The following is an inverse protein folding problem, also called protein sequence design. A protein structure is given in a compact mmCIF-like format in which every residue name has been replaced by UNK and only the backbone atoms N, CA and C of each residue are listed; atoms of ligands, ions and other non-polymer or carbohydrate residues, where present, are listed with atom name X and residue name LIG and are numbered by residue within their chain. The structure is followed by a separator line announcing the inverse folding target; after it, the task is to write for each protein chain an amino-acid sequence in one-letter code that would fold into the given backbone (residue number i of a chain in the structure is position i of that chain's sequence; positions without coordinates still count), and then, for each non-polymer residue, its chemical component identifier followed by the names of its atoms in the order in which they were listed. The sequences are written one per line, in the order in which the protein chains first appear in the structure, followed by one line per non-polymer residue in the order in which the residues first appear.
data_IF_263896341153
#
_entry.id   IF_263896341153
#
_cell.length_a   1.000
_cell.length_b   1.000
_cell.length_c   1.000
_cell.angle_alpha   90.00
_cell.angle_beta   90.00
_cell.angle_gamma   90.00
#
_symmetry.space_group_name_H-M   'P 1'
#
loop_
_entity.id
_entity.type
_entity.pdbx_description
1 polymer ?
#
# COMPACT_ATOMS: atom_id res chain seq x y z
N UNK A 1 -5.78 2.82 -21.43
CA UNK A 1 -5.13 2.07 -20.83
C UNK A 1 -4.63 2.57 -19.38
N UNK A 2 -4.20 1.67 -18.21
CA UNK A 2 -4.76 2.45 -16.97
C UNK A 2 -2.78 1.98 -16.34
N UNK A 3 -2.23 2.74 -16.19
CA UNK A 3 -0.70 3.05 -15.79
C UNK A 3 -0.60 3.94 -14.15
N UNK A 4 0.43 2.98 -13.72
CA UNK A 4 0.76 3.61 -12.28
C UNK A 4 1.75 2.84 -11.11
N UNK A 5 1.98 3.65 -10.01
CA UNK A 5 2.90 2.53 -9.31
C UNK A 5 2.25 1.60 -9.07
N UNK A 6 2.99 0.71 -8.18
CA UNK A 6 2.11 -0.68 -7.86
C UNK A 6 1.10 -0.26 -6.37
N UNK A 7 0.76 -1.29 -6.38
CA UNK A 7 -0.66 -1.15 -5.20
C UNK A 7 -1.34 0.24 -4.76
N UNK A 8 -1.24 1.46 -6.02
CA UNK A 8 -2.61 2.27 -6.38
C UNK A 8 -3.76 2.14 -6.71
N UNK A 9 -3.85 0.76 -6.42
CA UNK A 9 -6.02 -0.03 -6.94
C UNK A 9 -6.07 0.39 -8.26
N UNK A 10 -5.17 0.24 -9.54
CA UNK A 10 -5.46 0.15 -10.69
C UNK A 10 -6.25 -1.07 -10.72
N UNK A 11 -5.83 -2.50 -10.52
CA UNK A 11 -6.56 -3.50 -10.83
C UNK A 11 -7.91 -3.10 -10.00
N UNK A 12 -8.24 -3.02 -9.29
CA UNK A 12 -9.46 -2.03 -8.15
C UNK A 12 -10.34 -1.57 -8.87
N UNK A 13 -10.01 -0.22 -9.73
CA UNK A 13 -10.65 0.77 -10.11
C UNK A 13 -11.13 -0.33 -11.67
N UNK A 14 -10.15 -1.18 -12.17
CA UNK A 14 -10.50 -1.77 -13.51
C UNK A 14 -12.06 -2.75 -13.35
N UNK A 15 -11.67 -2.90 -12.47
CA UNK A 15 -12.66 -4.64 -11.57
C UNK A 15 -14.33 -3.68 -11.81
N UNK A 16 -14.08 -2.46 -10.38
CA UNK A 16 -15.32 -1.75 -10.42
C UNK A 16 -15.80 -1.24 -11.15
N UNK A 17 -15.15 -0.76 -12.25
CA UNK A 17 -15.26 0.20 -13.61
C UNK A 17 -16.36 -1.23 -14.75
N UNK A 18 -15.27 -2.95 -14.46
CA UNK A 18 -16.30 -3.34 -15.36
C UNK A 18 -17.38 -4.51 -14.39
N UNK A 19 -17.36 -4.03 -13.36
CA UNK A 19 -18.80 -4.66 -12.28
C UNK A 19 -19.69 -3.67 -12.68
N UNK A 20 -19.66 -2.33 -12.60
CA UNK A 20 -20.40 -1.18 -12.75
C UNK A 20 -21.12 -1.46 -14.01
N UNK A 21 -20.55 -1.29 -15.11
CA UNK A 21 -21.30 -0.99 -16.68
C UNK A 21 -21.80 -2.68 -16.91
N UNK A 22 -20.94 -3.78 -16.70
CA UNK A 22 -21.40 -4.96 -17.01
C UNK A 22 -22.40 -6.36 -16.56
N UNK A 23 -22.55 -5.27 -15.33
CA UNK A 23 -23.34 -6.41 -14.44
C UNK A 23 -22.53 -7.95 -13.83
N UNK A 24 -21.42 -8.07 -13.85
CA UNK A 24 -20.57 -9.09 -13.54
C UNK A 24 -20.10 -8.91 -12.02
N UNK A 25 -20.34 -9.94 -11.35
CA UNK A 25 -19.44 -9.81 -10.16
C UNK A 25 -18.12 -10.44 -9.40
N UNK A 26 -17.80 -11.08 -11.43
CA UNK A 26 -16.48 -11.64 -11.44
C UNK A 26 -15.42 -10.78 -11.96
N UNK A 27 -14.44 -10.71 -10.82
CA UNK A 27 -13.14 -9.80 -10.62
C UNK A 27 -12.02 -10.35 -12.40
N UNK A 28 -12.06 -9.91 -13.34
CA UNK A 28 -11.54 -10.00 -14.53
C UNK A 28 -9.18 -9.57 -14.31
N UNK A 29 -9.35 -8.85 -13.27
CA UNK A 29 -7.95 -8.78 -12.92
C UNK A 29 -7.75 -9.54 -11.52
N UNK A 30 -6.44 -9.62 -11.46
CA UNK A 30 -6.13 -10.32 -9.90
C UNK A 30 -5.70 -8.94 -9.12
N UNK A 31 -6.32 -8.78 -8.01
CA UNK A 31 -6.42 -8.37 -6.79
C UNK A 31 -5.46 -8.77 -6.06
N UNK A 32 -4.36 -8.34 -5.19
CA UNK A 32 -3.64 -9.08 -4.38
C UNK A 32 -3.06 -7.70 -3.19
N UNK A 33 -2.41 -7.62 -2.22
CA UNK A 33 -2.28 -7.09 -1.28
C UNK A 33 -0.63 -6.37 -1.34
N UNK A 34 0.26 -7.40 -2.21
CA UNK A 34 1.28 -7.85 -2.20
C UNK A 34 2.09 -7.05 -3.73
N UNK A 35 2.88 -6.17 -3.49
CA UNK A 35 3.29 -5.18 -5.07
C UNK A 35 3.87 -6.78 -5.93
N UNK A 36 3.33 -6.39 -7.34
CA UNK A 36 3.56 -7.60 -8.18
C UNK A 36 3.00 -8.42 -8.59
N UNK A 37 1.77 -8.35 -8.12
CA UNK A 37 0.91 -9.12 -8.43
C UNK A 37 0.05 -9.25 -10.30
N UNK A 38 0.42 -8.23 -10.76
CA UNK A 38 0.05 -8.26 -12.00
C UNK A 38 1.44 -8.41 -12.52
N UNK A 39 1.93 -9.73 -13.08
CA UNK A 39 3.15 -9.99 -13.61
C UNK A 39 3.20 -9.78 -15.65
N UNK A 40 2.16 -9.23 -15.91
CA UNK A 40 2.21 -9.39 -17.35
C UNK A 40 1.54 -8.14 -18.37
N UNK A 41 1.52 -7.38 -18.96
CA UNK A 41 0.54 -6.08 -19.52
C UNK A 41 -0.38 -7.01 -20.55
N UNK A 42 -0.55 -8.04 -20.50
CA UNK A 42 -1.41 -8.43 -21.29
C UNK A 42 -2.74 -9.04 -21.70
N UNK A 43 -3.34 -8.37 -20.32
CA UNK A 43 -4.57 -8.58 -20.22
C UNK A 43 -5.80 -7.41 -20.88
N UNK A 44 -6.42 -7.42 -21.77
CA UNK A 44 -7.28 -6.35 -22.55
C UNK A 44 -8.26 -6.66 -21.65
N UNK A 45 -8.61 -5.90 -20.71
CA UNK A 45 -10.26 -6.18 -19.78
C UNK A 45 -11.43 -5.46 -20.48
N UNK A 46 -12.32 -6.08 -21.27
CA UNK A 46 -13.42 -5.85 -21.51
C UNK A 46 -14.26 -4.85 -20.51
N UNK A 47 -14.67 -3.86 -20.39
CA UNK A 47 -15.05 -2.93 -19.11
C UNK A 47 -16.22 -2.20 -19.91
N UNK A 48 -16.79 -2.31 -20.93
CA UNK A 48 -18.30 -1.44 -21.70
C UNK A 48 -18.86 -2.19 -22.68
N UNK A 49 -20.10 -2.53 -22.76
CA UNK A 49 -20.65 -3.66 -24.46
C UNK A 49 -20.80 -2.65 -25.18
N UNK A 50 -21.58 -1.35 -25.05
CA UNK A 50 -22.09 -0.76 -25.95
C UNK A 50 -21.71 0.86 -25.37
N UNK A 51 -21.04 1.60 -26.14
CA UNK A 51 -19.98 1.36 -26.94
C UNK A 51 -18.77 -0.04 -26.59
N UNK A 52 -18.42 -1.04 -27.29
CA UNK A 52 -17.26 -1.93 -26.66
C UNK A 52 -16.08 -0.67 -26.32
N UNK A 53 -15.78 -0.90 -25.26
CA UNK A 53 -14.75 -0.55 -24.38
C UNK A 53 -13.79 -1.34 -24.26
N UNK A 54 -12.62 -1.57 -23.98
CA UNK A 54 -11.77 -2.21 -23.39
C UNK A 54 -10.28 -1.56 -22.71
N UNK A 55 -10.00 -1.83 -21.55
CA UNK A 55 -8.78 -1.57 -20.99
C UNK A 55 -7.69 -2.85 -20.75
N UNK A 56 -6.43 -1.50 -21.04
CA UNK A 56 -5.72 -2.35 -21.02
C UNK A 56 -4.70 -2.32 -19.27
N UNK A 57 -4.86 -3.29 -18.72
CA UNK A 57 -4.27 -3.37 -17.36
C UNK A 57 -2.60 -3.48 -17.52
N UNK A 58 -2.04 -2.95 -16.61
CA UNK A 58 -0.51 -2.94 -16.88
C UNK A 58 0.08 -2.93 -15.37
N UNK A 59 1.24 -3.82 -15.40
CA UNK A 59 2.16 -3.90 -14.13
C UNK A 59 2.29 -2.96 -13.61
N UNK A 60 2.39 -2.69 -12.41
CA UNK A 60 2.61 -1.77 -11.57
C UNK A 60 4.49 -1.64 -11.93
N UNK A 61 4.88 0.06 -12.30
CA UNK A 61 5.58 0.21 -12.42
C UNK A 61 6.52 1.44 -11.37
N UNK A 62 7.17 1.22 -10.98
CA UNK A 62 8.11 2.00 -9.97
C UNK A 62 9.72 2.18 -10.48
N UNK A 63 9.82 3.42 -10.74
CA UNK A 63 11.36 4.09 -11.34
C UNK A 63 12.08 3.53 -10.33
N UNK A 64 13.45 2.79 -10.06
CA UNK A 64 14.24 2.37 -8.99
C UNK A 64 14.96 3.47 -8.76
N UNK A 65 15.13 4.83 -9.64
CA UNK A 65 15.79 6.00 -9.81
C UNK A 65 15.81 6.92 -8.13
N UNK A 66 14.64 6.82 -7.02
CA UNK A 66 14.77 7.22 -6.38
C UNK A 66 16.28 6.78 -5.47
N UNK A 67 17.42 7.76 -4.92
CA UNK A 67 17.79 7.77 -4.19
C UNK A 67 18.13 8.47 -3.13
N UNK A 68 16.72 8.81 -2.58
CA UNK A 68 16.03 9.42 -1.76
C UNK A 68 15.44 8.58 -0.78
N UNK A 69 16.40 8.22 0.93
CA UNK A 69 15.71 7.41 1.17
C UNK A 69 14.23 7.73 2.30
N UNK A 70 13.98 9.40 2.20
CA UNK A 70 12.91 9.70 2.69
C UNK A 70 11.62 9.21 1.98
N UNK A 71 12.01 9.44 0.14
CA UNK A 71 10.75 8.74 -0.33
C UNK A 71 10.51 7.15 -0.48
N UNK A 72 12.13 6.94 -0.23
CA UNK A 72 11.43 5.20 -0.59
C UNK A 72 11.04 5.06 1.16
N UNK A 73 11.12 5.42 2.28
CA UNK A 73 10.38 4.87 3.69
C UNK A 73 8.94 5.39 3.10
N UNK A 74 9.19 6.31 2.74
CA UNK A 74 7.04 7.07 2.50
C UNK A 74 6.36 5.62 1.70
N UNK A 75 6.81 5.45 0.83
CA UNK A 75 6.27 4.37 0.04
C UNK A 75 6.45 2.87 0.71
N UNK A 76 7.54 2.65 1.17
CA UNK A 76 7.07 1.37 2.33
C UNK A 76 6.33 1.39 3.46
N UNK A 77 5.88 2.91 3.88
CA UNK A 77 4.80 3.07 4.52
C UNK A 77 3.51 2.50 4.02
N UNK A 78 3.62 2.88 2.79
CA UNK A 78 2.22 3.02 1.93
C UNK A 78 2.21 1.61 1.41
N UNK A 79 3.24 0.61 1.22
CA UNK A 79 2.98 -1.04 1.36
C UNK A 79 2.99 -0.89 -0.11
N UNK A 80 3.86 0.25 -1.01
CA UNK A 80 3.89 0.33 -2.45
C UNK A 80 4.94 -0.35 -3.02
N UNK A 81 5.75 -0.27 -2.03
CA UNK A 81 7.26 -1.38 -2.58
C UNK A 81 7.15 -2.82 -1.40
N UNK A 82 7.91 -3.67 -2.06
CA UNK A 82 7.92 -5.07 -1.41
C UNK A 82 8.58 -4.91 -0.16
N UNK A 83 7.83 -5.62 0.31
CA UNK A 83 7.98 -5.55 2.35
C UNK A 83 9.91 -6.30 2.55
N UNK A 84 10.04 -7.30 1.07
CA UNK A 84 11.52 -7.95 1.60
C UNK A 84 12.82 -6.85 0.94
N UNK A 85 12.00 -5.51 0.57
CA UNK A 85 13.48 -4.16 -0.32
C UNK A 85 13.28 -3.37 1.16
N UNK A 86 12.76 -3.47 2.20
CA UNK A 86 13.17 -3.28 3.51
C UNK A 86 12.80 -3.80 4.72
N UNK A 87 13.39 -3.12 6.17
CA UNK A 87 13.35 -3.54 7.44
C UNK A 87 12.06 -3.17 7.94
N UNK A 88 11.08 -4.09 8.16
CA UNK A 88 9.59 -3.75 8.99
C UNK A 88 10.16 -2.72 10.35
N UNK A 89 11.41 -2.84 11.09
CA UNK A 89 12.13 -2.18 12.09
C UNK A 89 12.23 -0.36 11.58
N UNK A 90 12.50 -0.80 10.72
CA UNK A 90 13.20 1.25 10.03
C UNK A 90 12.03 1.61 10.37
N UNK A 91 10.83 1.11 8.94
CA UNK A 91 9.46 1.28 8.55
C UNK A 91 8.80 1.42 9.77
N UNK A 92 8.65 1.38 10.88
CA UNK A 92 8.44 1.44 11.74
C UNK A 92 8.74 2.84 12.82
N UNK A 93 10.10 3.02 12.48
CA UNK A 93 10.93 4.04 13.49
C UNK A 93 10.68 5.21 12.53
N UNK A 94 10.71 4.75 11.37
CA UNK A 94 10.28 6.60 10.67
C UNK A 94 8.92 6.85 10.64
N UNK A 95 7.57 5.31 10.94
CA UNK A 95 6.14 6.16 11.35
C UNK A 95 6.64 6.68 12.53
N UNK A 96 6.93 6.30 13.78
CA UNK A 96 7.33 6.97 14.82
C UNK A 96 7.43 8.38 14.60
N UNK A 97 8.84 8.56 14.40
CA UNK A 97 8.81 9.73 14.41
C UNK A 97 8.37 10.74 13.86
N UNK A 98 7.18 10.50 12.52
CA UNK A 98 6.55 11.32 11.90
C UNK A 98 5.54 11.62 12.62
N UNK A 99 4.72 10.78 13.35
CA UNK A 99 3.53 11.14 14.14
C UNK A 99 4.01 11.69 15.60
N UNK A 100 4.99 11.57 16.38
CA UNK A 100 6.15 12.95 17.16
C UNK A 100 5.85 13.83 16.60
N UNK A 101 6.78 13.67 15.61
CA UNK A 101 7.16 15.17 14.62
C UNK A 101 5.49 15.87 14.68
N UNK A 102 4.62 15.11 14.56
CA UNK A 102 3.20 16.00 14.10
C UNK A 102 2.40 16.31 14.98
N UNK A 103 3.23 16.00 15.73
CA UNK A 103 2.46 15.95 17.81
C UNK A 103 1.08 14.60 17.50
N UNK A 104 0.89 14.01 16.83
CA UNK A 104 0.14 13.00 16.71
C UNK A 104 0.27 11.84 17.84
N UNK A 105 -0.45 11.70 18.96
CA UNK A 105 0.13 10.55 19.96
C UNK A 105 -1.08 9.71 19.90
N UNK A 106 -1.86 9.22 19.24
CA UNK A 106 -3.59 9.02 18.75
C UNK A 106 -2.62 7.46 18.93
N UNK A 107 -1.50 7.01 18.64
CA UNK A 107 -1.37 5.87 18.70
C UNK A 107 -0.84 5.08 19.91
N UNK A 108 -0.82 5.83 20.94
CA UNK A 108 -0.74 5.22 22.95
C UNK A 108 -2.19 4.76 23.10
N UNK A 109 -3.28 5.70 22.65
CA UNK A 109 -4.39 5.02 22.99
C UNK A 109 -4.98 3.93 21.98
N UNK A 110 -4.42 3.61 20.48
CA UNK A 110 -4.91 3.01 19.57
C UNK A 110 -4.61 1.60 19.92
N UNK A 111 -3.28 1.42 20.34
CA UNK A 111 -2.65 0.38 21.09
C UNK A 111 -2.11 0.48 22.27
N UNK A 112 -3.28 1.12 23.39
CA UNK A 112 -3.55 0.94 24.52
C UNK A 112 -1.61 0.56 25.24
N UNK A 113 -0.83 1.67 24.44
CA UNK A 113 0.37 1.30 25.15
C UNK A 113 0.21 2.27 26.56
N UNK A 114 0.64 2.03 27.45
CA UNK A 114 0.77 2.46 29.15
C UNK A 114 2.23 4.05 28.65
N UNK A 115 2.25 4.55 29.57
CA UNK A 115 2.67 5.50 29.66
C UNK A 115 3.12 6.74 28.35
N UNK A 116 3.82 7.78 28.29
CA UNK A 116 4.26 8.49 27.71
C UNK A 116 5.05 8.59 26.68
N UNK A 117 4.43 9.35 25.47
CA UNK A 117 5.22 9.39 24.01
C UNK A 117 6.86 9.06 24.00
N UNK A 118 7.51 8.35 23.02
CA UNK A 118 8.59 7.96 22.96
C UNK A 118 9.30 7.98 21.74
N UNK A 119 10.56 8.53 21.94
CA UNK A 119 11.47 8.27 20.19
C UNK A 119 11.93 7.59 19.92
N UNK A 120 12.06 6.16 21.24
CA UNK A 120 12.94 5.21 20.83
C UNK A 120 11.99 4.41 20.66
N UNK A 121 12.11 3.48 19.28
CA UNK A 121 11.61 2.47 18.66
C UNK A 121 11.24 1.12 19.79
N UNK A 122 12.94 0.61 20.14
CA UNK A 122 12.68 -0.61 20.85
C UNK A 122 12.35 -0.42 22.29
N UNK A 123 12.03 0.39 23.06
CA UNK A 123 11.19 0.74 24.14
C UNK A 123 9.95 1.00 23.28
N UNK A 124 9.26 1.69 22.47
CA UNK A 124 7.90 1.05 22.29
C UNK A 124 7.57 -0.33 21.72
N UNK A 125 8.31 -0.70 21.19
CA UNK A 125 8.27 -2.11 20.79
C UNK A 125 7.72 -2.75 22.05
N UNK A 126 8.70 -2.61 22.96
CA UNK A 126 8.64 -3.32 24.35
C UNK A 126 7.45 -3.34 25.10
N UNK A 127 6.96 -1.60 25.10
CA UNK A 127 5.75 -1.34 25.61
C UNK A 127 4.23 -1.87 25.11
N UNK A 128 4.41 -1.93 23.53
CA UNK A 128 3.37 -2.69 22.95
C UNK A 128 3.05 -4.38 23.26
N UNK A 129 4.25 -4.90 23.00
CA UNK A 129 4.63 -6.35 23.56
C UNK A 129 3.63 -6.45 24.71
N UNK A 130 3.98 -5.73 25.89
CA UNK A 130 3.51 -5.68 27.35
C UNK A 130 2.32 -5.41 27.30
N UNK A 131 1.06 -4.04 26.63
CA UNK A 131 0.08 -3.98 26.50
C UNK A 131 -0.87 -5.04 25.99
N UNK A 132 -0.40 -5.71 25.21
CA UNK A 132 -0.83 -7.12 24.34
C UNK A 132 -1.06 -8.16 25.03
N UNK A 133 -0.72 -8.55 26.38
CA UNK A 133 -0.83 -9.86 26.63
C UNK A 133 -2.25 -9.03 28.26
#
# INVERSE_FOLDING_TARGET
MVVGIPNVGKSSFINTWRSFNMGTKQSAVIEGARPGVTVRVQNRVRVLDKPPMYVLDTPGVLSPATRNIDEVMKLALCNLILETATNPRYVADYLLYWMNRTGDYSYLKLLEIPGEPTDEIDKLLLRICIAKV
#
